data_IF_253330922770
#
_entry.id   IF_253330922770
#
_cell.length_a   1.000
_cell.length_b   1.000
_cell.length_c   1.000
_cell.angle_alpha   90.00
_cell.angle_beta   90.00
_cell.angle_gamma   90.00
#
_symmetry.space_group_name_H-M   'P 1'
#
loop_
_entity.id
_entity.type
_entity.pdbx_description
1 polymer ?
#
# COMPACT_ATOMS: atom_id res chain seq x y z
N UNK A 1 33.90 0.00 6.90
CA UNK A 1 32.94 -0.29 5.83
C UNK A 1 32.17 0.94 6.75
N UNK A 2 31.31 1.99 6.10
CA UNK A 2 30.58 2.74 6.42
C UNK A 2 29.21 1.93 6.99
N UNK A 3 27.95 2.92 8.19
CA UNK A 3 27.26 2.51 8.41
C UNK A 3 26.05 2.28 6.88
N UNK A 4 26.31 3.11 5.96
CA UNK A 4 25.37 3.24 4.39
C UNK A 4 25.77 1.76 3.85
N UNK A 5 26.97 1.12 4.19
CA UNK A 5 27.60 -0.38 3.34
C UNK A 5 26.77 -1.35 3.99
N UNK A 6 26.56 -1.17 5.29
CA UNK A 6 25.86 -2.33 6.40
C UNK A 6 24.32 -2.18 6.09
N UNK A 7 24.20 -1.24 6.03
CA UNK A 7 22.36 -0.51 6.09
C UNK A 7 21.75 -1.59 4.58
N UNK A 8 22.51 -0.95 3.23
CA UNK A 8 22.24 -1.40 2.07
C UNK A 8 23.09 -2.64 1.34
N UNK A 9 22.97 -3.39 2.47
CA UNK A 9 23.77 -4.74 2.00
C UNK A 9 22.93 -5.64 1.00
N UNK A 10 22.51 -5.63 -0.27
CA UNK A 10 22.24 -6.00 -1.00
C UNK A 10 22.53 -7.60 -0.98
N UNK A 11 23.82 -8.01 -0.94
CA UNK A 11 24.09 -9.62 -0.71
C UNK A 11 23.50 -10.78 0.53
N UNK A 12 22.88 -9.87 1.53
CA UNK A 12 21.74 -10.42 2.69
C UNK A 12 21.28 -10.93 2.58
N UNK A 13 21.15 -12.34 2.58
CA UNK A 13 20.36 -13.43 2.99
C UNK A 13 19.07 -13.27 3.85
N UNK A 14 18.13 -13.74 3.22
CA UNK A 14 16.69 -13.65 4.50
C UNK A 14 16.69 -15.03 4.93
N UNK A 15 16.35 -15.36 6.05
CA UNK A 15 16.18 -16.62 6.69
C UNK A 15 14.51 -17.03 6.53
N UNK A 16 14.42 -17.82 5.25
CA UNK A 16 13.27 -18.66 4.86
C UNK A 16 12.19 -19.05 6.33
N UNK A 17 12.94 -19.31 7.50
CA UNK A 17 12.27 -20.23 8.67
C UNK A 17 11.46 -18.97 9.30
N UNK A 18 11.85 -17.60 9.26
CA UNK A 18 11.48 -16.63 9.90
C UNK A 18 9.92 -15.69 9.17
N UNK A 19 9.98 -16.05 7.66
CA UNK A 19 9.26 -15.66 6.92
C UNK A 19 7.40 -15.95 7.33
N UNK A 20 6.35 -14.91 6.95
CA UNK A 20 5.46 -15.12 7.10
C UNK A 20 4.70 -15.24 6.01
N UNK A 21 4.98 -14.55 4.88
CA UNK A 21 4.74 -14.37 3.76
C UNK A 21 5.31 -15.62 2.78
N UNK A 22 4.90 -15.96 1.38
CA UNK A 22 5.82 -16.41 0.67
C UNK A 22 5.79 -17.79 0.98
N UNK A 23 5.47 -18.54 2.00
CA UNK A 23 5.72 -20.03 1.91
C UNK A 23 5.25 -20.88 1.34
N UNK A 24 4.80 -20.51 0.53
CA UNK A 24 3.68 -21.33 -0.66
C UNK A 24 4.73 -21.76 -1.89
N UNK A 25 6.01 -20.54 -1.93
CA UNK A 25 7.34 -20.75 -2.62
C UNK A 25 8.29 -21.99 -1.98
N UNK A 26 8.79 -22.62 -2.99
CA UNK A 26 9.73 -23.34 -2.07
C UNK A 26 11.29 -22.44 -1.81
N UNK A 27 11.89 -23.23 -0.78
CA UNK A 27 12.90 -22.22 -0.45
C UNK A 27 14.16 -21.27 -1.29
N UNK A 28 14.88 -22.43 -2.60
CA UNK A 28 15.54 -22.24 -3.05
C UNK A 28 15.11 -20.86 -4.41
N UNK A 29 14.12 -20.76 -4.59
CA UNK A 29 13.46 -20.00 -5.41
C UNK A 29 12.79 -18.34 -4.26
N UNK A 30 12.43 -18.89 -3.16
CA UNK A 30 12.23 -17.46 -2.28
C UNK A 30 13.61 -17.01 -2.01
N UNK A 31 14.74 -17.60 -1.51
CA UNK A 31 16.34 -16.90 -1.79
C UNK A 31 16.68 -16.22 -2.88
N UNK A 32 16.38 -16.87 -3.60
CA UNK A 32 17.17 -16.32 -5.50
C UNK A 32 16.86 -14.78 -5.46
N UNK A 33 17.76 -14.08 -5.77
CA UNK A 33 18.17 -13.07 -6.68
C UNK A 33 17.14 -12.57 -7.63
N UNK A 34 16.92 -13.72 -8.45
CA UNK A 34 15.92 -13.47 -9.39
C UNK A 34 13.71 -12.71 -8.72
N UNK A 35 13.89 -13.74 -7.61
CA UNK A 35 12.45 -13.46 -6.51
C UNK A 35 12.62 -12.43 -5.91
N UNK A 36 13.91 -11.63 -5.53
CA UNK A 36 14.55 -10.71 -5.69
C UNK A 36 13.84 -9.35 -5.83
N UNK A 37 14.45 -9.26 -6.91
CA UNK A 37 14.35 -8.63 -8.59
C UNK A 37 13.14 -8.44 -8.79
N UNK A 38 12.36 -9.67 -8.80
CA UNK A 38 10.84 -9.17 -9.74
C UNK A 38 9.92 -8.87 -8.42
N UNK A 39 10.33 -8.92 -6.88
CA UNK A 39 9.17 -7.94 -5.85
C UNK A 39 9.68 -6.75 -5.84
N UNK A 40 11.24 -6.33 -5.99
CA UNK A 40 11.57 -4.74 -6.11
C UNK A 40 10.68 -4.26 -7.23
N UNK A 41 11.14 -5.32 -8.34
CA UNK A 41 10.09 -4.57 -9.82
C UNK A 41 8.56 -4.15 -9.44
N UNK A 42 8.24 -5.29 -8.50
CA UNK A 42 6.76 -5.18 -8.80
C UNK A 42 6.48 -3.84 -7.53
N UNK A 43 7.35 -3.40 -6.77
CA UNK A 43 6.79 -2.63 -6.17
C UNK A 43 7.52 -1.40 -6.48
N UNK A 44 8.41 -1.54 -7.12
CA UNK A 44 8.37 -0.02 -8.38
C UNK A 44 7.41 0.47 -9.21
N UNK A 45 7.11 -0.82 -9.87
CA UNK A 45 5.62 -0.84 -10.88
C UNK A 45 4.70 0.03 -10.51
N UNK A 46 4.15 -0.94 -9.10
CA UNK A 46 2.96 -0.64 -8.54
C UNK A 46 2.79 0.87 -7.83
N UNK A 47 4.12 1.28 -7.26
CA UNK A 47 4.24 2.71 -6.65
C UNK A 47 4.00 3.48 -7.57
N UNK A 48 4.88 3.48 -8.81
CA UNK A 48 4.78 4.30 -10.05
C UNK A 48 3.11 4.09 -10.78
N UNK A 49 2.69 3.18 -10.82
CA UNK A 49 1.06 3.12 -11.16
C UNK A 49 0.13 4.03 -10.41
N UNK A 50 0.66 3.71 -8.94
CA UNK A 50 -0.37 4.46 -7.96
C UNK A 50 -0.40 5.95 -8.18
N UNK A 51 1.20 6.53 -8.37
CA UNK A 51 1.72 7.82 -8.72
C UNK A 51 1.18 8.58 -9.92
N UNK A 52 1.13 7.37 -10.82
CA UNK A 52 0.71 8.17 -12.25
C UNK A 52 -1.15 8.25 -12.03
N UNK A 53 -1.63 7.63 -11.85
CA UNK A 53 -3.07 7.13 -12.35
C UNK A 53 -4.17 7.37 -10.79
N UNK A 54 -3.53 7.59 -10.00
CA UNK A 54 -4.25 7.99 -8.54
C UNK A 54 -4.13 9.17 -8.08
N UNK A 55 -2.77 9.09 -7.63
CA UNK A 55 -2.15 10.63 -6.71
C UNK A 55 -2.15 11.55 -8.11
N UNK A 56 -1.31 11.72 -8.95
CA UNK A 56 -1.27 12.78 -9.66
C UNK A 56 -2.78 13.19 -10.74
N UNK A 57 -3.19 12.02 -11.15
CA UNK A 57 -4.34 12.69 -11.52
C UNK A 57 -5.73 13.70 -10.68
N UNK A 58 -5.56 13.23 -9.08
CA UNK A 58 -6.26 13.92 -8.07
C UNK A 58 -6.04 15.23 -7.79
N UNK A 59 -4.84 15.60 -8.01
CA UNK A 59 -4.13 17.28 -8.52
C UNK A 59 -4.65 17.88 -9.74
N UNK A 60 -5.01 17.27 -10.65
CA UNK A 60 -5.54 17.98 -12.21
C UNK A 60 -4.68 17.99 -12.84
N UNK A 61 -3.58 17.53 -13.27
CA UNK A 61 -2.20 17.83 -14.01
C UNK A 61 -1.91 15.95 -14.67
N UNK A 62 -1.73 14.97 -14.02
CA UNK A 62 -0.91 14.07 -14.64
C UNK A 62 0.59 14.58 -14.54
N UNK A 63 1.33 13.58 -15.39
CA UNK A 63 2.16 13.96 -15.75
C UNK A 63 3.08 15.16 -16.61
N UNK A 64 1.71 15.62 -17.08
CA UNK A 64 2.18 17.11 -17.47
C UNK A 64 2.21 18.11 -16.47
N UNK A 65 1.15 18.00 -15.30
CA UNK A 65 0.64 19.13 -14.49
C UNK A 65 2.41 18.58 -13.65
N UNK A 66 2.73 17.45 -13.44
CA UNK A 66 4.08 17.46 -12.57
C UNK A 66 5.52 18.09 -13.51
N UNK A 67 5.52 18.18 -14.98
CA UNK A 67 6.17 18.61 -15.35
C UNK A 67 6.33 20.25 -15.70
N UNK A 68 4.93 20.62 -15.46
CA UNK A 68 4.92 22.08 -15.35
C UNK A 68 5.59 22.56 -13.56
N UNK A 69 5.19 21.78 -13.41
CA UNK A 69 5.53 22.45 -11.38
C UNK A 69 7.24 22.16 -11.35
N UNK A 70 7.17 21.24 -11.77
CA UNK A 70 8.76 21.24 -12.11
C UNK A 70 9.53 22.48 -12.82
N UNK A 71 9.06 22.80 -13.70
CA UNK A 71 9.68 24.14 -14.76
C UNK A 71 9.38 25.54 -13.89
N UNK A 72 7.82 25.63 -13.40
CA UNK A 72 7.14 26.45 -12.76
C UNK A 72 7.43 26.98 -11.12
N UNK A 73 7.18 27.90 -10.66
CA UNK A 73 6.65 27.97 -9.10
C UNK A 73 5.10 27.62 -9.49
N UNK A 74 4.93 26.31 -7.74
CA UNK A 74 3.42 26.54 -8.21
C UNK A 74 2.77 27.90 -7.54
N UNK A 75 1.18 27.94 -8.47
CA UNK A 75 0.96 29.01 -8.27
C UNK A 75 0.41 29.40 -6.56
N UNK A 76 0.32 30.77 -6.30
CA UNK A 76 0.22 31.44 -4.91
C UNK A 76 -0.71 30.71 -4.40
N UNK A 77 -1.98 30.70 -5.20
CA UNK A 77 -2.95 30.47 -4.98
C UNK A 77 -3.79 28.65 -4.60
N UNK A 78 -2.54 28.01 -5.20
CA UNK A 78 -2.82 26.09 -5.00
C UNK A 78 -3.82 26.29 -3.56
N UNK A 79 -4.68 25.30 -3.58
CA UNK A 79 -4.95 24.53 -2.91
C UNK A 79 -4.50 23.86 -1.99
N UNK A 80 -4.57 23.81 -0.58
CA UNK A 80 -3.43 23.13 0.26
C UNK A 80 -4.15 21.44 0.27
N UNK A 81 -3.14 20.41 -0.06
CA UNK A 81 -2.98 19.59 0.18
C UNK A 81 -4.18 18.51 0.98
N UNK A 82 -5.26 18.20 0.56
CA UNK A 82 -6.39 17.44 2.10
C UNK A 82 -5.64 16.71 2.78
N UNK A 83 -5.36 16.75 4.80
CA UNK A 83 -4.82 15.64 5.04
C UNK A 83 -5.12 14.76 4.99
N UNK A 84 -6.17 14.21 4.79
CA UNK A 84 -6.35 12.44 4.57
C UNK A 84 -5.86 12.31 3.30
N UNK A 85 -5.65 13.17 2.11
CA UNK A 85 -4.84 12.51 1.11
C UNK A 85 -3.67 12.25 1.18
N UNK A 86 -2.79 12.79 2.43
CA UNK A 86 -1.48 13.20 2.57
C UNK A 86 -1.62 11.50 3.70
N UNK A 87 -2.01 11.44 4.41
CA UNK A 87 -2.10 10.57 4.87
C UNK A 87 -2.46 8.91 4.49
N UNK A 88 -3.57 8.84 3.23
CA UNK A 88 -3.80 7.86 2.44
C UNK A 88 -2.48 7.40 1.28
N UNK A 89 -1.61 8.65 1.16
CA UNK A 89 -0.54 8.05 0.37
C UNK A 89 0.22 7.67 0.90
N UNK A 90 0.99 8.00 2.29
CA UNK A 90 1.82 7.37 3.14
C UNK A 90 0.98 6.05 3.53
N UNK A 91 -0.04 5.47 4.03
CA UNK A 91 -0.55 4.67 4.20
C UNK A 91 -0.53 3.28 2.82
N UNK A 92 -0.79 4.25 1.98
CA UNK A 92 -0.87 3.29 0.57
C UNK A 92 0.44 2.99 0.31
N UNK A 93 1.41 3.45 0.26
CA UNK A 93 2.99 3.57 0.13
C UNK A 93 3.40 2.54 1.07
N UNK A 94 3.18 2.98 1.95
CA UNK A 94 3.67 1.87 3.35
C UNK A 94 3.33 0.33 2.58
N UNK A 95 1.49 0.40 2.94
CA UNK A 95 1.28 -0.66 2.59
C UNK A 95 2.23 -1.96 1.17
N UNK A 96 1.97 -1.26 0.26
CA UNK A 96 2.95 -1.59 -1.12
C UNK A 96 4.07 -2.01 -0.98
N UNK A 97 4.91 -1.27 0.11
CA UNK A 97 6.23 -1.30 0.38
C UNK A 97 6.00 -3.08 1.65
N UNK A 98 5.10 -3.44 2.22
CA UNK A 98 4.62 -4.42 2.85
C UNK A 98 4.61 -5.49 2.13
N UNK A 99 3.50 -5.26 1.13
CA UNK A 99 2.97 -6.77 0.27
C UNK A 99 4.33 -7.10 -0.77
N UNK A 100 5.05 -6.28 -1.30
CA UNK A 100 6.59 -6.38 -1.38
C UNK A 100 7.35 -6.86 -1.19
N UNK A 101 7.42 -6.68 0.40
CA UNK A 101 8.38 -6.77 0.92
C UNK A 101 9.17 -8.54 0.81
N UNK A 102 10.30 -8.39 0.67
CA UNK A 102 10.87 -9.89 0.25
C UNK A 102 10.93 -11.16 1.17
N UNK A 103 11.18 -10.52 2.64
CA UNK A 103 10.87 -11.22 3.71
C UNK A 103 10.16 -10.68 4.86
N UNK A 104 8.86 -10.95 5.00
CA UNK A 104 8.23 -10.79 6.34
C UNK A 104 7.77 -11.24 7.63
N UNK A 105 8.49 -10.53 8.35
CA UNK A 105 8.56 -11.01 10.15
C UNK A 105 7.62 -10.69 10.58
N UNK A 106 7.26 -11.69 11.90
CA UNK A 106 5.85 -11.17 12.72
C UNK A 106 5.72 -9.95 13.18
N UNK A 107 7.50 -9.61 13.64
CA UNK A 107 7.72 -8.19 14.15
C UNK A 107 7.37 -6.81 12.86
N UNK A 108 6.98 -7.15 11.57
CA UNK A 108 6.35 -6.24 10.85
C UNK A 108 5.24 -6.12 11.09
N UNK A 109 4.27 -7.01 11.54
CA UNK A 109 3.45 -6.62 11.49
C UNK A 109 2.61 -5.09 12.40
N UNK A 110 3.58 -4.94 13.31
CA UNK A 110 3.92 -3.60 14.20
C UNK A 110 3.85 -2.42 13.17
N UNK A 111 4.21 -2.59 12.09
CA UNK A 111 4.61 -1.49 11.23
C UNK A 111 3.12 -0.79 10.10
N UNK A 112 2.25 -1.98 10.04
CA UNK A 112 1.18 -1.65 9.20
C UNK A 112 0.08 -1.85 9.86
N UNK A 113 -0.32 -2.76 11.22
CA UNK A 113 -1.64 -3.62 11.25
C UNK A 113 -3.07 -2.07 11.67
N UNK A 114 -1.65 -1.25 12.39
CA UNK A 114 -2.66 0.05 13.02
C UNK A 114 -3.46 1.24 11.73
N UNK A 115 -2.71 0.83 10.39
CA UNK A 115 -3.11 1.34 8.82
C UNK A 115 -4.08 0.56 8.77
N UNK A 116 -3.99 -0.60 8.84
CA UNK A 116 -5.00 -1.45 8.05
C UNK A 116 -6.58 -1.09 8.49
N UNK A 117 -7.19 -0.35 9.57
CA UNK A 117 -8.58 0.02 9.75
C UNK A 117 -8.64 0.77 8.73
N UNK A 118 -7.72 2.18 8.38
CA UNK A 118 -7.79 3.16 7.49
C UNK A 118 -8.16 2.56 5.96
N UNK A 119 -7.06 1.78 5.76
CA UNK A 119 -6.80 1.58 4.50
C UNK A 119 -8.48 0.68 3.96
N UNK A 120 -8.64 -0.53 5.00
CA UNK A 120 -9.88 -1.15 5.01
C UNK A 120 -11.10 -0.19 4.51
N UNK A 121 -11.18 0.62 5.36
CA UNK A 121 -12.15 2.07 5.18
C UNK A 121 -12.18 2.54 3.34
N UNK A 122 -10.97 2.84 3.65
CA UNK A 122 -10.76 4.00 2.00
C UNK A 122 -11.23 2.73 1.27
N UNK A 123 -11.16 1.40 1.37
CA UNK A 123 -11.90 0.77 -0.15
C UNK A 123 -13.52 0.50 -0.22
N UNK A 124 -13.82 0.71 -1.79
CA UNK A 124 -15.60 0.32 -1.79
C UNK A 124 -15.87 -1.08 -1.33
N UNK A 125 -15.10 -1.80 -0.56
CA UNK A 125 -15.77 -3.28 -0.20
C UNK A 125 -16.96 -3.03 1.29
N UNK A 126 -17.60 -4.01 0.65
CA UNK A 126 -18.74 -3.77 1.94
C UNK A 126 -18.34 -4.39 3.41
N UNK A 127 -18.65 -4.27 4.68
CA UNK A 127 -18.03 -4.30 5.58
C UNK A 127 -17.66 -5.86 5.86
N UNK A 128 -18.65 -6.69 5.25
CA UNK A 128 -18.20 -8.13 5.80
C UNK A 128 -17.16 -8.42 5.47
N UNK A 129 -16.56 -7.97 4.08
CA UNK A 129 -15.39 -8.19 3.23
C UNK A 129 -14.15 -7.12 4.29
N UNK A 130 -14.54 -6.34 4.62
CA UNK A 130 -13.34 -5.84 5.06
C UNK A 130 -12.68 -6.20 6.44
N UNK A 131 -13.52 -7.22 7.49
CA UNK A 131 -13.77 -7.76 8.45
C UNK A 131 -12.96 -9.06 8.30
N UNK A 132 -13.33 -9.58 7.15
CA UNK A 132 -12.93 -10.84 6.85
C UNK A 132 -11.20 -10.47 6.53
N UNK A 133 -10.68 -9.58 5.68
CA UNK A 133 -9.49 -9.37 5.39
C UNK A 133 -8.85 -9.13 6.40
N UNK A 134 -9.49 -7.97 7.16
CA UNK A 134 -8.73 -7.73 8.42
C UNK A 134 -8.52 -8.98 9.66
N UNK A 135 -9.33 -9.58 9.57
CA UNK A 135 -9.25 -11.65 10.64
C UNK A 135 -8.20 -12.48 9.90
N UNK A 136 -8.09 -12.16 8.10
CA UNK A 136 -7.64 -13.23 7.52
C UNK A 136 -5.91 -12.91 7.47
N UNK A 137 -5.69 -11.21 7.77
CA UNK A 137 -4.33 -10.98 8.30
C UNK A 137 -3.78 -11.63 9.55
N UNK A 138 -4.87 -11.03 10.71
CA UNK A 138 -4.60 -11.54 12.07
C UNK A 138 -4.47 -12.78 11.89
N UNK A 139 -4.97 -13.67 11.40
CA UNK A 139 -5.20 -15.01 11.72
C UNK A 139 -3.55 -15.41 11.09
N UNK A 140 -3.01 -15.05 9.83
CA UNK A 140 -1.75 -15.46 8.97
C UNK A 140 -0.71 -14.87 10.13
N UNK A 141 -0.74 -13.98 11.29
CA UNK A 141 0.53 -13.69 11.55
C UNK A 141 0.71 -14.08 13.16
N UNK A 142 -0.79 -14.90 13.38
CA UNK A 142 -1.10 -15.14 14.49
C UNK A 142 -0.52 -16.91 14.33
N UNK A 143 -0.31 -17.16 13.58
CA UNK A 143 0.24 -18.90 12.84
C UNK A 143 1.58 -19.05 13.01
N UNK A 144 2.44 -20.21 14.35
CA UNK A 144 3.81 -19.98 13.99
C UNK A 144 3.83 -21.13 13.99
N UNK A 145 4.66 -21.87 14.03
CA UNK A 145 5.47 -21.23 12.32
C UNK A 145 4.41 -21.03 11.39
N UNK A 146 5.06 -20.37 10.26
CA UNK A 146 4.14 -19.86 9.29
C UNK A 146 3.91 -21.24 8.46
N UNK A 147 2.85 -21.38 7.68
CA UNK A 147 2.42 -22.61 6.44
C UNK A 147 2.11 -22.20 5.60
N UNK A 148 2.25 -22.95 4.22
CA UNK A 148 1.70 -22.49 3.02
C UNK A 148 0.34 -21.83 3.37
N UNK A 149 -0.31 -22.76 3.42
CA UNK A 149 -1.81 -22.27 4.11
C UNK A 149 -2.04 -20.68 4.45
N UNK A 150 -1.47 -20.46 5.76
CA UNK A 150 -1.22 -19.23 6.59
C UNK A 150 -1.08 -17.96 5.26
N UNK A 151 0.05 -18.28 5.03
CA UNK A 151 1.16 -17.39 4.00
C UNK A 151 -0.13 -16.86 2.37
N UNK A 152 -0.31 -17.97 2.03
CA UNK A 152 -1.53 -18.06 1.05
C UNK A 152 -3.07 -17.27 0.93
N UNK A 153 -3.23 -17.40 2.77
CA UNK A 153 -4.36 -16.39 3.16
C UNK A 153 -3.87 -15.12 3.35
N UNK A 154 -2.84 -14.83 3.74
CA UNK A 154 -2.49 -13.50 3.72
C UNK A 154 -2.07 -12.75 2.17
N UNK A 155 -1.41 -13.54 1.57
CA UNK A 155 -1.19 -12.85 0.17
C UNK A 155 -3.00 -12.68 -0.90
N UNK A 156 -4.05 -13.67 -0.48
CA UNK A 156 -4.95 -13.33 -0.83
C UNK A 156 -5.38 -12.14 -0.29
N UNK A 157 -5.59 -11.88 0.93
CA UNK A 157 -6.19 -10.89 2.01
C UNK A 157 -5.49 -9.43 1.59
N UNK A 158 -4.15 -9.66 1.15
CA UNK A 158 -3.27 -8.47 0.77
C UNK A 158 -3.44 -7.98 -0.42
N UNK A 159 -3.71 -8.93 -1.86
CA UNK A 159 -4.52 -8.82 -2.63
C UNK A 159 -5.82 -7.70 -3.55
N UNK A 160 -6.78 -8.57 -2.25
CA UNK A 160 -8.25 -8.03 -2.00
C UNK A 160 -7.87 -6.70 -1.83
N UNK A 161 -7.37 -6.45 -0.79
CA UNK A 161 -7.30 -5.20 -0.08
C UNK A 161 -6.08 -4.22 -0.98
N UNK A 162 -5.14 -4.82 -1.80
CA UNK A 162 -4.35 -3.88 -2.13
C UNK A 162 -5.63 -3.60 -3.95
N UNK A 163 -6.91 -4.73 -4.65
CA UNK A 163 -7.40 -4.22 -5.39
C UNK A 163 -8.46 -3.20 -4.93
N UNK A 164 -8.80 -3.58 -3.83
CA UNK A 164 -10.08 -2.57 -3.07
C UNK A 164 -9.49 -0.96 -3.31
N UNK A 165 -8.18 -0.92 -2.73
CA UNK A 165 -7.49 0.45 -2.45
C UNK A 165 -7.57 0.85 -4.08
N UNK A 166 -7.04 0.43 -4.92
CA UNK A 166 -7.31 1.21 -6.48
C UNK A 166 -8.59 0.79 -7.29
N UNK A 167 -9.11 0.58 -7.50
CA UNK A 167 -10.62 0.28 -7.45
C UNK A 167 -11.35 1.15 -6.85
N UNK A 168 -11.01 1.99 -5.32
CA UNK A 168 -11.83 3.25 -5.03
C UNK A 168 -11.85 4.09 -5.15
N UNK A 169 -12.67 5.22 -4.87
CA UNK A 169 -13.30 5.98 -5.13
C UNK A 169 -11.68 6.95 -5.24
N UNK A 170 -11.46 7.87 -6.36
CA UNK A 170 -10.51 9.01 -6.06
C UNK A 170 -11.15 10.40 -5.30
N UNK A 171 -9.71 10.72 -4.54
CA UNK A 171 -10.57 11.82 -3.27
C UNK A 171 -11.64 12.72 -3.70
N UNK A 172 -11.28 13.24 -4.77
CA UNK A 172 -12.54 14.23 -5.31
C UNK A 172 -13.68 14.13 -5.34
N UNK A 173 -14.19 12.58 -5.83
CA UNK A 173 -15.13 12.34 -5.93
C UNK A 173 -15.93 12.16 -4.39
N UNK A 174 -14.96 11.99 -3.42
CA UNK A 174 -15.55 11.95 -2.12
C UNK A 174 -16.29 13.32 -1.42
N UNK A 175 -15.14 14.40 -1.40
CA UNK A 175 -15.58 15.90 -1.36
C UNK A 175 -16.98 16.26 -1.86
N UNK A 176 -17.15 16.19 -3.63
CA UNK A 176 -17.88 16.80 -4.04
C UNK A 176 -19.63 15.90 -3.53
N UNK A 177 -19.24 14.65 -3.02
CA UNK A 177 -20.55 14.49 -2.48
C UNK A 177 -20.41 14.48 -0.95
N UNK A 178 -19.69 15.21 -0.38
CA UNK A 178 -19.74 16.12 0.83
C UNK A 178 -20.23 17.62 1.17
N UNK A 179 -20.03 18.03 -0.12
CA UNK A 179 -20.66 19.29 -0.09
C UNK A 179 -22.51 19.56 -1.21
N UNK A 180 -22.20 18.57 -1.71
CA UNK A 180 -23.48 18.54 -1.91
C UNK A 180 -24.26 18.22 -1.00
N UNK A 181 -23.85 17.64 0.03
CA UNK A 181 -25.06 17.57 1.21
C UNK A 181 -24.92 19.01 2.60
N UNK A 182 -24.24 19.55 1.94
CA UNK A 182 -23.96 20.93 2.64
C UNK A 182 -24.65 22.15 1.83
N UNK A 183 -24.93 21.92 0.49
CA UNK A 183 -25.82 22.83 0.06
C UNK A 183 -26.79 22.41 0.24
N UNK A 184 -27.60 21.23 -0.11
CA UNK A 184 -29.30 21.07 0.54
C UNK A 184 -29.79 21.69 1.97
N UNK A 185 -28.79 21.28 2.95
CA UNK A 185 -29.26 22.48 4.10
C UNK A 185 -29.26 23.44 4.09
N UNK A 186 -28.89 24.01 3.14
CA UNK A 186 -29.08 25.47 2.89
C UNK A 186 -30.60 26.02 2.42
N UNK A 187 -30.89 25.17 1.82
CA UNK A 187 -32.66 25.29 0.95
C UNK A 187 -33.46 25.02 1.60
N UNK A 188 -33.64 24.90 2.69
CA UNK A 188 -34.61 24.66 3.63
C UNK A 188 -34.65 25.42 4.84
#
# INVERSE_FOLDING_TARGET
EGYIGRAFDLSRVFEYKWTVNLKFLPEPIFVSKTTAAVLLAGHAGVLALFILTRWLHAQGGGLAGVWLLLRTAPPADAPPLSPYHMVRMLFVSNFIGVVFARTLHYQFYSWYFHTLPFLLWATPLPLVARLAIFAAIEYAFNVFPATTASSGILAAAHTLLFVGLFVGPAEGERLCRHDDCGSRRKLE
#
